data_IF_528950332055
#
_entry.id   IF_528950332055
#
_cell.length_a   1.000
_cell.length_b   1.000
_cell.length_c   1.000
_cell.angle_alpha   90.00
_cell.angle_beta   90.00
_cell.angle_gamma   90.00
#
_symmetry.space_group_name_H-M   'P 1'
#
loop_
_entity.id
_entity.type
_entity.pdbx_description
1 polymer ?
#
# COMPACT_ATOMS: atom_id res chain seq x y z
N UNK A 1 31.79 -40.84 -46.09
CA UNK A 1 30.38 -40.83 -45.58
C UNK A 1 30.19 -41.84 -43.82
N UNK A 2 29.81 -40.80 -42.97
CA UNK A 2 29.55 -41.92 -41.93
C UNK A 2 28.50 -41.27 -41.51
N UNK A 3 27.77 -42.12 -41.44
CA UNK A 3 26.25 -42.15 -40.75
C UNK A 3 26.21 -42.04 -39.38
N UNK A 4 25.58 -40.79 -39.16
CA UNK A 4 25.22 -40.17 -37.68
C UNK A 4 23.82 -40.61 -37.37
N UNK A 5 24.54 -41.99 -36.16
CA UNK A 5 23.14 -42.53 -35.46
C UNK A 5 22.59 -41.44 -34.51
N UNK A 6 21.29 -41.11 -34.92
CA UNK A 6 20.80 -39.87 -33.85
C UNK A 6 19.55 -40.81 -32.75
N UNK A 7 20.51 -40.38 -31.78
CA UNK A 7 20.04 -40.87 -29.99
C UNK A 7 19.06 -40.11 -29.82
N UNK A 8 18.15 -41.04 -29.95
CA UNK A 8 16.06 -40.79 -29.30
C UNK A 8 16.78 -40.72 -28.10
N UNK A 9 16.92 -39.66 -27.75
CA UNK A 9 16.09 -39.25 -26.26
C UNK A 9 14.79 -39.21 -25.84
N UNK A 10 14.89 -40.77 -25.50
CA UNK A 10 13.64 -41.32 -24.83
C UNK A 10 13.54 -40.40 -23.21
N UNK A 11 12.32 -39.53 -23.27
CA UNK A 11 12.14 -38.48 -22.25
C UNK A 11 11.27 -39.52 -21.34
N UNK A 12 11.42 -39.43 -19.80
CA UNK A 12 10.43 -40.77 -19.10
C UNK A 12 8.84 -39.66 -19.13
N UNK A 13 8.32 -40.49 -19.48
CA UNK A 13 6.96 -40.31 -19.79
C UNK A 13 6.21 -39.23 -18.79
N UNK A 14 5.86 -38.27 -18.89
CA UNK A 14 5.27 -37.64 -17.90
C UNK A 14 4.25 -38.45 -17.13
N UNK A 15 4.24 -38.62 -15.76
CA UNK A 15 3.68 -38.47 -14.93
C UNK A 15 3.26 -37.38 -14.53
N UNK A 16 1.90 -37.75 -14.60
CA UNK A 16 0.59 -36.90 -14.48
C UNK A 16 0.44 -36.89 -12.87
N UNK A 17 1.68 -36.34 -12.00
CA UNK A 17 1.52 -35.64 -10.63
C UNK A 17 0.44 -35.04 -10.87
N UNK A 18 -0.85 -35.30 -10.47
CA UNK A 18 -2.02 -34.90 -10.36
C UNK A 18 -1.29 -33.96 -8.96
N UNK A 19 -0.88 -32.16 -9.31
CA UNK A 19 -0.49 -32.08 -7.90
C UNK A 19 -1.74 -31.57 -7.54
N UNK A 20 -1.69 -31.54 -6.42
CA UNK A 20 -2.95 -31.32 -5.78
C UNK A 20 -2.74 -30.07 -5.11
N UNK A 21 -3.79 -29.46 -6.46
CA UNK A 21 -4.38 -28.25 -6.86
C UNK A 21 -4.67 -27.35 -5.30
N UNK A 22 -4.34 -27.91 -4.04
CA UNK A 22 -4.63 -27.73 -2.52
C UNK A 22 -3.50 -26.58 -1.80
N UNK A 23 -3.43 -25.73 -2.58
CA UNK A 23 -2.75 -24.37 -1.98
C UNK A 23 -2.63 -23.69 -2.67
N UNK A 24 -3.50 -22.77 -2.89
CA UNK A 24 -3.72 -21.49 -4.25
C UNK A 24 -3.15 -20.21 -3.22
N UNK A 25 -2.33 -20.28 -2.29
CA UNK A 25 -1.48 -18.77 -2.67
C UNK A 25 -0.63 -18.56 -4.32
N UNK A 26 -1.09 -17.51 -4.20
CA UNK A 26 -0.14 -17.19 -5.67
C UNK A 26 1.57 -17.17 -5.32
N UNK A 27 1.74 -16.97 -4.29
CA UNK A 27 3.24 -17.63 -4.00
C UNK A 27 3.50 -18.61 -3.17
N UNK A 28 4.85 -19.24 -3.14
CA UNK A 28 4.87 -20.18 -2.37
C UNK A 28 6.16 -19.36 -1.15
N UNK A 29 5.82 -20.29 -0.14
CA UNK A 29 6.43 -19.50 1.33
C UNK A 29 8.14 -19.54 0.78
N UNK A 30 8.72 -19.57 -0.04
CA UNK A 30 10.07 -20.01 -0.16
C UNK A 30 10.30 -18.33 -1.04
N UNK A 31 9.35 -18.24 -1.74
CA UNK A 31 8.79 -16.78 -2.90
C UNK A 31 8.91 -15.44 -2.21
N UNK A 32 8.31 -15.38 -0.95
CA UNK A 32 7.40 -14.25 0.01
C UNK A 32 8.54 -13.39 0.69
N UNK A 33 9.25 -14.15 0.92
CA UNK A 33 10.64 -12.61 1.18
C UNK A 33 11.41 -12.34 0.31
N UNK A 34 11.81 -13.30 -0.38
CA UNK A 34 12.56 -12.58 -1.53
C UNK A 34 11.98 -11.21 -2.52
N UNK A 35 10.17 -12.16 -3.08
CA UNK A 35 9.40 -11.08 -3.82
C UNK A 35 9.51 -9.60 -2.80
N UNK A 36 9.01 -9.70 -1.48
CA UNK A 36 9.20 -8.51 -0.82
C UNK A 36 10.59 -7.34 -1.03
N UNK A 37 12.14 -8.47 -0.25
CA UNK A 37 12.94 -7.78 -1.18
C UNK A 37 13.13 -6.99 -2.29
N UNK A 38 12.53 -8.06 -3.36
CA UNK A 38 12.56 -7.34 -4.95
C UNK A 38 11.84 -6.13 -4.63
N UNK A 39 10.84 -6.03 -4.34
CA UNK A 39 9.72 -4.47 -4.17
C UNK A 39 10.36 -3.52 -3.71
N UNK A 40 11.36 -3.59 -2.51
CA UNK A 40 12.24 -2.69 -1.56
C UNK A 40 13.26 -2.16 -2.35
N UNK A 41 14.04 -3.22 -3.36
CA UNK A 41 14.88 -2.92 -4.48
C UNK A 41 14.43 -1.79 -5.36
N UNK A 42 12.99 -1.94 -6.16
CA UNK A 42 12.10 -1.38 -6.91
C UNK A 42 11.63 0.02 -6.42
N UNK A 43 11.93 0.15 -5.35
CA UNK A 43 11.31 1.43 -4.52
C UNK A 43 12.74 1.40 -4.16
N UNK A 44 13.90 1.24 -3.80
CA UNK A 44 15.02 2.02 -3.94
C UNK A 44 15.63 2.89 -5.03
N UNK A 45 15.66 2.03 -6.31
CA UNK A 45 15.80 2.28 -7.63
C UNK A 45 15.33 3.70 -7.89
N UNK A 46 14.22 4.41 -7.97
CA UNK A 46 13.46 5.76 -8.44
C UNK A 46 13.87 6.75 -6.77
N UNK A 47 13.99 5.76 -5.88
CA UNK A 47 14.68 7.23 -4.66
C UNK A 47 15.87 7.61 -4.89
N UNK A 48 16.82 6.85 -5.20
CA UNK A 48 17.97 7.28 -5.20
C UNK A 48 18.30 7.91 -6.97
N UNK A 49 17.60 7.51 -7.70
CA UNK A 49 17.92 8.67 -9.02
C UNK A 49 17.13 9.81 -8.87
N UNK A 50 16.21 10.44 -7.91
CA UNK A 50 15.67 11.50 -7.49
C UNK A 50 16.40 12.04 -6.95
N UNK A 51 17.12 11.20 -6.13
CA UNK A 51 18.71 11.94 -5.13
C UNK A 51 19.27 12.86 -5.27
N UNK A 52 19.57 11.63 -6.32
CA UNK A 52 20.70 12.40 -7.59
C UNK A 52 20.62 13.25 -7.94
N UNK A 53 19.75 13.77 -8.57
CA UNK A 53 18.64 14.75 -9.23
C UNK A 53 18.44 16.30 -8.28
N UNK A 54 18.45 15.86 -6.95
CA UNK A 54 18.20 16.69 -6.25
C UNK A 54 19.57 17.45 -5.17
N UNK A 55 20.48 16.31 -5.48
CA UNK A 55 22.06 16.64 -5.59
C UNK A 55 22.43 18.07 -6.41
N UNK A 56 22.02 17.03 -7.25
CA UNK A 56 22.49 18.31 -8.74
C UNK A 56 22.01 19.55 -8.67
N UNK A 57 20.26 19.69 -8.29
CA UNK A 57 19.57 20.74 -8.56
C UNK A 57 20.20 21.70 -6.76
N UNK A 58 20.74 20.87 -5.72
CA UNK A 58 21.01 21.80 -4.26
C UNK A 58 22.22 22.16 -4.58
N UNK A 59 23.33 21.68 -5.39
CA UNK A 59 25.11 22.13 -4.76
C UNK A 59 25.63 22.42 -6.17
N UNK A 60 24.91 21.77 -7.38
CA UNK A 60 25.31 22.64 -8.62
C UNK A 60 24.59 23.76 -9.45
N UNK A 61 23.07 23.00 -9.24
CA UNK A 61 22.13 24.35 -9.84
C UNK A 61 22.18 25.82 -8.96
N UNK A 62 22.14 24.87 -7.32
CA UNK A 62 21.65 26.11 -6.58
C UNK A 62 20.32 26.94 -6.78
N UNK A 63 19.51 26.38 -7.80
CA UNK A 63 18.17 26.77 -7.58
C UNK A 63 17.54 26.94 -5.80
N UNK A 64 16.74 28.19 -5.84
CA UNK A 64 15.76 28.57 -4.48
C UNK A 64 14.42 26.82 -4.81
N UNK A 65 13.97 27.81 -6.23
CA UNK A 65 12.88 26.18 -6.64
C UNK A 65 13.25 25.39 -7.33
N UNK A 66 13.36 24.33 -6.47
CA UNK A 66 13.67 22.57 -6.53
C UNK A 66 12.69 21.94 -7.07
N UNK A 67 12.60 21.17 -8.10
CA UNK A 67 11.54 20.09 -8.39
C UNK A 67 12.05 19.16 -7.23
N UNK A 68 12.89 18.50 -6.24
CA UNK A 68 12.38 17.37 -5.77
C UNK A 68 12.84 17.76 -4.15
N UNK A 69 11.91 18.97 -3.39
CA UNK A 69 12.28 19.14 -2.11
C UNK A 69 12.53 17.77 -0.97
N UNK A 70 12.04 16.94 -1.28
CA UNK A 70 12.41 15.17 -1.19
C UNK A 70 11.92 14.13 -1.88
N UNK A 71 13.05 13.70 -2.10
CA UNK A 71 13.79 12.69 -3.56
C UNK A 71 12.17 11.66 -2.80
N UNK A 72 12.47 10.63 -1.92
CA UNK A 72 11.43 9.59 -2.00
C UNK A 72 9.69 10.15 -2.01
N UNK A 73 9.11 11.18 -1.86
CA UNK A 73 8.12 11.71 -2.32
C UNK A 73 7.74 11.72 -3.45
N UNK A 74 8.09 12.43 -4.32
CA UNK A 74 8.31 12.39 -5.67
C UNK A 74 7.90 10.78 -6.37
N UNK A 75 8.48 9.82 -6.12
CA UNK A 75 8.19 8.97 -6.93
C UNK A 75 6.83 8.08 -6.29
N UNK A 76 6.84 8.56 -4.74
CA UNK A 76 5.29 8.22 -4.28
C UNK A 76 4.23 8.83 -5.33
N UNK A 77 4.28 10.39 -5.47
CA UNK A 77 3.37 10.89 -6.39
C UNK A 77 2.96 9.80 -7.72
N UNK A 78 3.92 10.49 -8.22
CA UNK A 78 4.17 9.71 -10.04
C UNK A 78 3.33 8.27 -9.99
N UNK A 79 3.57 7.22 -8.96
CA UNK A 79 3.36 5.84 -8.89
C UNK A 79 2.02 5.73 -8.09
N UNK A 80 2.01 6.35 -7.10
CA UNK A 80 0.58 6.69 -6.41
C UNK A 80 -0.30 7.17 -7.22
N UNK A 81 -0.48 8.31 -7.81
CA UNK A 81 -1.22 8.74 -8.90
C UNK A 81 -2.14 7.89 -10.04
N UNK A 82 -0.33 7.20 -10.16
CA UNK A 82 -1.01 6.04 -11.52
C UNK A 82 -1.93 4.92 -10.92
N UNK A 83 -1.07 4.61 -10.03
CA UNK A 83 -1.81 3.43 -9.21
C UNK A 83 -3.57 3.95 -8.57
N UNK A 84 -4.13 4.47 -8.40
CA UNK A 84 -5.20 5.17 -8.00
C UNK A 84 -6.13 5.71 -9.33
N UNK A 85 -5.63 6.14 -10.26
CA UNK A 85 -6.13 6.05 -11.48
C UNK A 85 -6.22 5.05 -12.42
N UNK A 86 -5.61 3.95 -12.39
CA UNK A 86 -5.61 2.71 -12.93
C UNK A 86 -6.99 1.42 -12.01
N UNK A 87 -6.34 1.31 -10.52
CA UNK A 87 -7.38 1.29 -9.72
C UNK A 87 -8.98 1.70 -9.60
N UNK A 88 -8.91 2.61 -9.65
CA UNK A 88 -10.05 3.65 -10.09
C UNK A 88 -11.12 2.95 -11.51
N UNK A 89 -9.91 3.07 -12.47
CA UNK A 89 -10.59 2.98 -13.61
C UNK A 89 -10.71 1.23 -13.24
N UNK A 90 -10.36 0.38 -13.17
CA UNK A 90 -10.59 -1.16 -12.83
C UNK A 90 -11.87 -0.92 -12.15
N UNK A 91 -12.02 -0.38 -10.94
CA UNK A 91 -13.29 -0.55 -10.15
C UNK A 91 -14.21 0.05 -11.04
N UNK A 92 -14.32 1.06 -11.39
CA UNK A 92 -15.24 1.86 -12.52
C UNK A 92 -15.76 0.77 -13.48
N UNK A 93 -14.91 -0.28 -14.05
CA UNK A 93 -15.56 -0.96 -15.64
C UNK A 93 -15.54 -2.27 -14.97
N UNK A 94 -15.71 -2.52 -13.58
CA UNK A 94 -15.68 -4.31 -13.12
C UNK A 94 -17.32 -4.46 -13.13
N UNK A 95 -17.48 -5.93 -13.51
CA UNK A 95 -19.15 -6.34 -13.30
C UNK A 95 -20.11 -5.72 -12.31
N UNK A 96 -19.39 -5.24 -10.92
CA UNK A 96 -20.32 -4.89 -9.56
C UNK A 96 -20.44 -3.27 -9.95
N UNK A 97 -19.69 -1.97 -10.52
CA UNK A 97 -20.21 -0.52 -10.94
C UNK A 97 -21.46 -0.84 -12.08
N UNK A 98 -21.56 -1.99 -12.58
CA UNK A 98 -22.93 -2.35 -13.47
C UNK A 98 -24.21 -2.42 -12.72
N UNK A 99 -23.97 -2.28 -11.33
CA UNK A 99 -25.25 -2.41 -10.79
C UNK A 99 -25.42 -1.17 -9.87
N UNK A 100 -26.69 -0.69 -9.69
CA UNK A 100 -27.44 0.21 -8.80
C UNK A 100 -26.22 0.39 -6.91
N UNK A 101 -26.31 -0.89 -6.53
CA UNK A 101 -25.85 -1.17 -5.43
C UNK A 101 -24.05 -0.97 -4.87
N UNK A 102 -23.52 -1.52 -6.52
CA UNK A 102 -22.48 -0.72 -6.60
C UNK A 102 -21.84 0.66 -6.78
N UNK A 103 -22.56 1.79 -7.44
CA UNK A 103 -22.62 2.73 -7.46
C UNK A 103 -22.89 3.76 -5.78
N UNK A 104 -24.23 3.17 -5.08
CA UNK A 104 -24.28 3.10 -4.17
C UNK A 104 -23.35 3.17 -3.16
N UNK A 105 -22.15 1.93 -3.02
CA UNK A 105 -20.98 1.86 -2.46
C UNK A 105 -20.20 3.19 -2.71
N UNK A 106 -19.98 2.99 -3.82
CA UNK A 106 -19.04 3.99 -4.52
C UNK A 106 -19.10 5.14 -3.90
N UNK A 107 -20.44 6.08 -4.29
CA UNK A 107 -21.11 7.68 -3.89
C UNK A 107 -20.75 7.40 -2.18
N UNK A 108 -21.61 6.92 -1.54
CA UNK A 108 -20.87 6.74 -0.19
C UNK A 108 -19.73 6.58 0.47
N UNK A 109 -18.80 5.61 -0.19
CA UNK A 109 -17.18 5.86 0.47
C UNK A 109 -17.01 7.32 -0.41
N UNK A 110 -16.89 7.84 -0.82
CA UNK A 110 -16.82 8.52 -2.02
C UNK A 110 -17.10 10.03 -0.91
N UNK A 111 -18.17 10.15 -0.13
CA UNK A 111 -19.17 10.96 0.45
C UNK A 111 -17.91 10.81 2.11
N UNK A 112 -17.51 9.78 2.32
CA UNK A 112 -17.13 9.59 4.09
C UNK A 112 -15.54 9.84 3.45
N UNK A 113 -15.00 9.60 2.24
CA UNK A 113 -13.69 10.15 2.36
C UNK A 113 -13.44 11.67 1.81
N UNK A 114 -14.53 12.54 1.53
CA UNK A 114 -14.46 13.94 1.92
C UNK A 114 -14.29 14.44 3.13
N UNK A 115 -15.37 13.81 3.93
CA UNK A 115 -15.29 13.67 5.49
C UNK A 115 -14.19 13.83 6.37
N UNK A 116 -13.49 12.79 6.29
CA UNK A 116 -12.37 13.03 6.30
C UNK A 116 -11.01 13.54 5.96
N UNK A 117 -11.48 13.83 4.57
CA UNK A 117 -10.61 14.94 4.12
C UNK A 117 -10.63 16.58 4.85
N UNK A 118 -11.82 17.06 4.91
CA UNK A 118 -12.11 17.77 6.02
C UNK A 118 -11.81 18.25 6.69
N UNK A 119 -11.76 16.90 7.68
CA UNK A 119 -11.15 16.78 8.91
C UNK A 119 -10.04 16.70 9.19
N UNK A 120 -8.95 16.28 8.12
CA UNK A 120 -7.50 16.11 7.79
C UNK A 120 -7.25 17.37 7.70
N UNK A 121 -8.26 18.79 6.97
CA UNK A 121 -7.57 20.80 6.83
C UNK A 121 -8.08 20.79 7.66
N UNK A 122 -9.13 20.55 8.21
CA UNK A 122 -9.63 21.35 9.00
C UNK A 122 -8.81 21.28 10.85
N UNK A 123 -8.03 20.47 10.84
CA UNK A 123 -6.75 19.86 11.90
C UNK A 123 -5.49 20.53 11.81
N UNK A 124 -5.30 20.70 10.48
CA UNK A 124 -3.71 21.50 9.96
C UNK A 124 -3.44 20.26 8.94
N UNK A 125 -3.62 19.54 8.64
CA UNK A 125 -3.46 18.28 7.72
C UNK A 125 -2.29 17.64 7.59
N UNK A 126 -1.03 17.67 6.26
CA UNK A 126 -0.03 17.57 6.48
C UNK A 126 1.08 18.33 7.54
N UNK A 127 0.31 19.82 8.04
CA UNK A 127 1.72 20.45 8.93
C UNK A 127 0.85 20.32 10.32
N UNK A 128 -0.27 19.60 10.61
CA UNK A 128 -0.09 18.84 11.68
C UNK A 128 0.13 17.26 11.94
N UNK A 129 1.29 16.82 12.90
CA UNK A 129 2.41 15.93 12.50
C UNK A 129 1.24 14.59 13.08
N UNK A 130 0.35 14.87 14.43
CA UNK A 130 -1.00 14.03 15.06
C UNK A 130 -1.94 13.78 13.16
N UNK A 131 -2.00 14.22 12.86
CA UNK A 131 -3.18 14.40 11.11
C UNK A 131 -2.00 13.37 10.67
N UNK A 132 -0.47 13.49 10.59
CA UNK A 132 0.41 13.02 9.99
C UNK A 132 0.44 11.55 10.13
N UNK A 133 0.51 10.95 11.56
CA UNK A 133 0.34 9.88 11.66
C UNK A 133 -1.09 9.21 11.93
N UNK A 134 -1.80 9.69 12.05
CA UNK A 134 -3.11 9.30 11.83
C UNK A 134 -3.80 8.53 10.35
N UNK A 135 -2.98 9.94 9.32
CA UNK A 135 -3.16 9.45 7.98
C UNK A 135 -2.15 7.97 7.50
N UNK A 136 -0.92 8.43 8.25
CA UNK A 136 -0.41 6.64 8.15
C UNK A 136 -0.63 5.53 8.87
N UNK A 137 -1.45 5.50 9.59
CA UNK A 137 -1.98 4.38 10.33
C UNK A 137 -3.59 4.12 9.47
N UNK A 138 -4.19 5.02 8.84
CA UNK A 138 -5.21 5.14 8.26
C UNK A 138 -4.38 4.15 6.86
N UNK A 139 -3.62 4.71 6.35
CA UNK A 139 -3.01 4.41 5.36
C UNK A 139 -2.57 2.64 5.04
N UNK A 140 -1.63 2.29 6.79
CA UNK A 140 -0.94 1.08 6.99
C UNK A 140 -2.63 -0.19 7.44
N UNK A 141 -3.93 0.14 7.02
CA UNK A 141 -5.01 -0.78 7.68
C UNK A 141 -5.53 -1.23 6.15
N UNK A 142 -5.44 -0.17 5.29
CA UNK A 142 -5.26 -0.58 3.79
C UNK A 142 -3.97 -1.57 3.06
N UNK A 143 -3.12 -1.20 3.62
CA UNK A 143 -1.59 -1.52 3.00
C UNK A 143 -1.67 -3.06 3.79
N UNK A 144 -1.68 -3.40 4.92
CA UNK A 144 -2.20 -4.87 5.81
C UNK A 144 -3.26 -5.50 5.12
N UNK A 145 -4.35 -5.08 4.56
CA UNK A 145 -5.90 -5.68 4.29
C UNK A 145 -5.17 -6.49 3.15
N UNK A 146 -4.41 -5.70 2.19
CA UNK A 146 -3.60 -5.91 0.74
C UNK A 146 -2.88 -6.76 0.59
N UNK A 147 -1.80 -6.66 1.76
CA UNK A 147 -0.51 -7.80 2.04
C UNK A 147 -1.21 -9.30 2.40
N UNK A 148 -2.54 -9.15 3.37
CA UNK A 148 -3.36 -10.13 4.02
C UNK A 148 -3.93 -10.88 2.51
N UNK A 149 -4.63 -9.86 1.29
CA UNK A 149 -4.49 -10.24 0.20
C UNK A 149 -3.79 -10.89 -0.47
N UNK A 150 -2.79 -10.19 -0.68
CA UNK A 150 -1.51 -10.77 -1.46
C UNK A 150 -0.92 -12.17 -1.04
N UNK A 151 -0.91 -12.53 0.14
CA UNK A 151 -0.53 -13.55 0.40
C UNK A 151 -0.65 -14.69 1.71
N UNK A 152 -1.98 -14.39 1.94
CA UNK A 152 -2.96 -15.60 2.52
C UNK A 152 -3.23 -16.53 1.79
N UNK A 153 -2.77 -18.03 2.36
CA UNK A 153 -3.42 -19.10 1.51
C UNK A 153 -4.68 -19.15 2.07
N UNK A 154 -4.93 -19.60 0.24
CA UNK A 154 -6.11 -20.29 0.19
C UNK A 154 -7.02 -22.02 0.68
N UNK A 155 -7.44 -22.26 1.84
CA UNK A 155 -8.09 -23.17 1.70
C UNK A 155 -9.30 -23.42 1.02
N UNK A 156 -9.96 -24.77 1.16
CA UNK A 156 -11.50 -25.23 0.69
C UNK A 156 -12.51 -25.36 2.11
N UNK A 157 -12.00 -25.31 3.14
CA UNK A 157 -12.36 -25.26 4.66
C UNK A 157 -13.05 -23.63 4.91
N UNK A 158 -14.33 -23.36 4.20
CA UNK A 158 -14.57 -21.91 4.87
C UNK A 158 -14.42 -21.52 5.74
N UNK A 159 -14.84 -22.42 7.27
CA UNK A 159 -14.84 -22.22 8.65
C UNK A 159 -13.24 -21.67 8.95
N UNK A 160 -12.70 -22.15 8.75
CA UNK A 160 -11.34 -22.23 8.58
C UNK A 160 -10.92 -21.08 8.35
N UNK A 161 -11.26 -20.77 6.54
CA UNK A 161 -10.86 -19.18 6.43
C UNK A 161 -10.99 -18.64 7.10
N UNK A 162 -12.40 -18.03 7.50
CA UNK A 162 -12.82 -17.37 8.49
C UNK A 162 -12.37 -16.99 9.33
N UNK A 163 -11.77 -17.90 10.32
CA UNK A 163 -11.55 -18.12 11.65
C UNK A 163 -9.62 -17.27 11.56
N UNK A 164 -8.97 -17.52 10.33
CA UNK A 164 -7.96 -17.07 10.12
C UNK A 164 -7.90 -15.79 9.61
N UNK A 165 -9.05 -14.95 9.01
CA UNK A 165 -9.04 -13.92 8.53
C UNK A 165 -9.11 -12.86 9.54
N UNK A 166 -10.06 -13.48 10.71
CA UNK A 166 -10.79 -12.54 11.67
C UNK A 166 -9.35 -12.44 12.54
N UNK A 167 -8.38 -13.82 12.99
CA UNK A 167 -7.26 -13.82 13.47
C UNK A 167 -6.36 -12.30 12.69
N UNK A 168 -5.97 -12.61 11.33
CA UNK A 168 -5.39 -11.72 10.77
C UNK A 168 -5.67 -10.55 10.72
N UNK A 169 -7.03 -9.92 11.09
CA UNK A 169 -7.48 -8.39 11.02
C UNK A 169 -7.44 -8.35 12.53
N UNK A 170 -7.68 -8.97 13.41
CA UNK A 170 -6.96 -8.98 15.05
C UNK A 170 -5.13 -8.58 14.89
N UNK A 171 -4.31 -9.53 14.59
CA UNK A 171 -3.54 -9.10 14.43
C UNK A 171 -3.13 -7.64 14.10
N UNK A 172 -3.60 -7.05 12.69
CA UNK A 172 -3.57 -6.08 12.11
C UNK A 172 -4.13 -5.17 12.89
N UNK A 173 -5.20 -5.05 13.77
CA UNK A 173 -6.34 -4.04 14.85
C UNK A 173 -4.70 -4.12 16.30
N UNK A 174 -4.49 -4.87 16.79
CA UNK A 174 -3.17 -5.32 17.52
C UNK A 174 -2.03 -4.08 17.20
N UNK A 175 -1.54 -4.39 16.21
CA UNK A 175 -0.49 -3.69 15.18
C UNK A 175 -0.22 -2.43 15.28
N UNK A 176 -1.87 -1.92 14.77
CA UNK A 176 -2.02 -0.43 14.88
C UNK A 176 -1.85 0.46 15.89
N UNK A 177 -2.88 -0.80 17.54
CA UNK A 177 -2.73 -0.39 18.35
C UNK A 177 -0.88 0.08 19.00
N UNK A 178 -0.64 -1.11 18.79
CA UNK A 178 1.04 -0.78 19.18
C UNK A 178 1.78 0.55 18.55
N UNK A 179 1.32 0.27 17.56
CA UNK A 179 2.54 1.52 16.72
C UNK A 179 1.77 2.93 17.01
N UNK A 180 0.51 3.50 17.49
CA UNK A 180 0.20 4.30 17.69
C UNK A 180 0.48 4.56 19.01
N UNK A 181 0.78 3.52 19.85
CA UNK A 181 1.25 4.02 21.44
C UNK A 181 2.72 4.02 21.38
N UNK A 182 3.41 4.11 20.25
CA UNK A 182 4.90 4.23 20.17
C UNK A 182 4.93 5.40 19.64
N UNK A 183 4.21 5.57 18.36
CA UNK A 183 4.83 6.40 17.42
C UNK A 183 4.24 8.07 17.82
N UNK A 184 3.17 8.00 18.80
CA UNK A 184 2.12 9.47 19.07
C UNK A 184 3.40 9.94 20.46
N UNK A 185 3.45 9.23 21.72
CA UNK A 185 4.61 9.52 22.70
C UNK A 185 5.72 9.83 22.19
N UNK A 186 6.60 8.85 20.95
CA UNK A 186 8.26 9.44 20.50
C UNK A 186 7.59 10.54 19.76
N UNK A 187 6.65 10.88 19.09
CA UNK A 187 6.60 12.44 18.70
C UNK A 187 6.57 13.68 19.17
N UNK A 188 5.91 13.07 20.82
CA UNK A 188 5.72 14.04 21.65
C UNK A 188 7.13 14.66 21.99
N UNK A 189 7.48 13.22 22.66
CA UNK A 189 9.18 13.40 23.04
C UNK A 189 10.19 13.77 21.43
N UNK A 190 9.63 13.78 20.46
CA UNK A 190 10.80 14.37 19.46
C UNK A 190 10.33 15.92 19.57
N UNK A 191 9.67 16.44 19.64
CA UNK A 191 9.39 17.67 19.80
C UNK A 191 9.30 18.34 20.78
N UNK A 192 9.16 17.67 22.46
CA UNK A 192 10.02 18.20 23.30
C UNK A 192 11.46 18.75 23.08
N UNK A 193 11.88 17.68 22.76
CA UNK A 193 13.48 17.94 22.01
C UNK A 193 13.66 18.79 21.40
N UNK A 194 13.30 18.83 20.32
CA UNK A 194 13.20 19.82 19.35
C UNK A 194 11.95 21.15 18.84
N UNK A 195 11.75 21.93 19.64
CA UNK A 195 10.34 22.78 20.07
C UNK A 195 11.00 23.18 18.49
N UNK A 196 9.37 22.98 17.77
CA UNK A 196 9.47 24.04 16.31
C UNK A 196 8.79 24.99 16.63
N UNK A 197 8.53 26.57 15.84
CA UNK A 197 8.03 27.35 16.15
C UNK A 197 6.38 26.86 15.23
N UNK A 198 5.18 26.68 15.50
CA UNK A 198 4.22 26.47 14.82
C UNK A 198 3.62 27.57 15.26
N UNK A 199 2.43 28.26 14.34
CA UNK A 199 1.77 29.34 14.04
C UNK A 199 0.72 29.09 15.25
N UNK A 200 0.37 30.42 15.54
CA UNK A 200 -0.82 30.53 16.76
C UNK A 200 -1.78 28.91 16.49
N UNK A 201 -2.17 28.95 15.13
CA UNK A 201 -4.02 28.54 14.71
C UNK A 201 -3.17 26.92 14.68
N UNK A 202 -2.10 26.66 14.06
CA UNK A 202 -1.68 25.15 14.38
C UNK A 202 -1.76 25.09 15.90
N UNK A 203 -0.90 25.20 16.20
CA UNK A 203 -0.81 25.17 18.28
C UNK A 203 -2.22 25.06 18.49
N UNK A 204 -2.51 26.08 18.46
CA UNK A 204 -4.37 25.51 18.63
C UNK A 204 -4.85 24.36 18.44
N UNK A 205 -4.60 24.19 16.94
CA UNK A 205 -5.53 23.12 16.71
C UNK A 205 -4.65 21.85 17.00
N UNK A 206 -3.44 21.70 17.32
CA UNK A 206 -2.72 20.61 17.92
C UNK A 206 -2.99 19.93 19.60
N UNK A 207 -3.45 21.24 20.11
CA UNK A 207 -3.91 21.32 21.52
C UNK A 207 -5.47 20.88 21.78
N UNK A 208 -6.34 21.35 20.72
CA UNK A 208 -7.66 21.01 21.11
C UNK A 208 -7.59 19.47 20.61
N UNK A 209 -6.78 18.91 20.11
CA UNK A 209 -6.76 17.37 19.54
C UNK A 209 -6.32 16.64 20.95
N UNK A 210 -5.77 17.55 21.66
CA UNK A 210 -4.77 16.39 22.90
C UNK A 210 -5.32 15.50 23.77
N UNK A 211 -7.18 16.44 24.46
CA UNK A 211 -7.75 15.42 24.93
C UNK A 211 -8.23 14.27 24.78
N UNK A 212 -8.50 14.71 23.12
CA UNK A 212 -9.29 13.49 22.56
C UNK A 212 -8.07 12.27 22.13
N UNK A 213 -6.95 12.78 21.99
CA UNK A 213 -5.90 11.93 21.69
C UNK A 213 -5.56 10.72 22.25
N UNK A 214 -5.38 11.42 23.98
CA UNK A 214 -5.20 10.93 25.49
C UNK A 214 -6.53 9.77 25.73
N UNK A 215 -7.57 10.52 25.74
CA UNK A 215 -8.41 9.48 25.12
C UNK A 215 -8.75 8.29 24.38
N UNK A 216 -8.12 8.38 23.02
CA UNK A 216 -7.91 7.37 22.41
C UNK A 216 -7.04 6.63 22.54
N UNK A 217 -6.15 7.45 23.06
CA UNK A 217 -5.01 6.21 23.70
C UNK A 217 -5.10 5.69 24.75
N UNK A 218 -5.78 6.05 25.73
CA UNK A 218 -6.69 5.35 27.10
C UNK A 218 -7.73 4.00 26.71
N UNK A 219 -8.33 4.34 25.81
CA UNK A 219 -9.41 3.82 25.03
C UNK A 219 -8.87 1.74 24.29
N UNK A 220 -7.56 2.49 23.75
CA UNK A 220 -7.29 1.01 23.17
C UNK A 220 -6.13 0.27 23.62
N UNK A 221 -6.02 0.43 24.91
CA UNK A 221 -5.40 -0.11 25.52
C UNK A 221 -6.76 -0.88 26.17
N UNK A 222 -7.28 -1.02 26.70
CA UNK A 222 -9.00 -1.80 26.57
C UNK A 222 -8.90 -2.47 25.43
N UNK A 223 -9.05 -1.85 23.95
CA UNK A 223 -9.24 -2.53 23.17
C UNK A 223 -8.44 -3.65 22.68
N UNK A 224 -6.79 -3.10 23.00
CA UNK A 224 -5.77 -4.39 22.83
C UNK A 224 -5.77 -5.10 23.92
N UNK A 225 -6.45 -5.15 25.03
CA UNK A 225 -6.74 -6.43 25.96
C UNK A 225 -7.85 -7.49 25.46
N UNK A 226 -8.70 -6.59 24.67
CA UNK A 226 -10.02 -7.11 24.71
C UNK A 226 -9.26 -8.32 23.30
N UNK A 227 -8.76 -7.52 22.01
CA UNK A 227 -8.19 -8.13 21.04
C UNK A 227 -7.37 -9.39 21.09
N UNK A 228 -6.76 -9.32 22.22
CA UNK A 228 -6.04 -10.15 22.94
C UNK A 228 -6.94 -11.16 23.34
N UNK A 229 -7.61 -11.14 24.17
CA UNK A 229 -8.56 -12.06 24.83
C UNK A 229 -9.32 -12.85 23.94
N UNK A 230 -9.50 -12.14 22.58
CA UNK A 230 -10.58 -12.87 21.75
C UNK A 230 -9.53 -13.63 20.86
N UNK A 231 -8.21 -13.25 20.29
CA UNK A 231 -7.23 -13.97 19.71
C UNK A 231 -7.03 -14.97 20.63
N UNK A 232 -6.51 -15.22 21.43
CA UNK A 232 -7.12 -16.58 22.71
C UNK A 232 -7.64 -17.19 21.93
N UNK A 233 -9.10 -17.27 21.91
CA UNK A 233 -10.77 -17.75 22.16
C UNK A 233 -10.26 -18.49 20.62
N UNK A 234 -9.68 -17.47 19.21
CA UNK A 234 -10.05 -18.33 17.96
C UNK A 234 -8.87 -19.33 17.47
N UNK A 235 -7.72 -19.09 18.43
CA UNK A 235 -6.52 -19.81 18.38
C UNK A 235 -6.99 -21.39 18.71
N UNK A 236 -7.49 -21.46 19.77
CA UNK A 236 -8.25 -22.70 20.45
C UNK A 236 -9.24 -23.28 18.97
N UNK A 237 -9.74 -22.46 18.17
CA UNK A 237 -10.54 -23.02 17.40
C UNK A 237 -9.99 -23.72 16.04
N UNK A 238 -8.38 -23.27 16.29
CA UNK A 238 -7.67 -23.88 14.47
C UNK A 238 -6.89 -24.89 15.03
N UNK A 239 -6.58 -26.05 14.07
CA UNK A 239 -6.18 -27.26 14.48
C UNK A 239 -4.55 -26.90 14.55
N UNK A 240 -3.52 -27.40 15.52
CA UNK A 240 -2.66 -27.24 16.17
C UNK A 240 -2.43 -25.57 17.06
N UNK A 241 -3.58 -25.12 17.11
CA UNK A 241 -3.56 -23.52 17.85
C UNK A 241 -2.89 -22.30 17.07
N UNK A 242 -1.63 -21.89 17.96
CA UNK A 242 -0.88 -21.05 16.92
C UNK A 242 0.40 -21.61 16.53
N UNK A 243 0.77 -22.50 17.07
CA UNK A 243 1.86 -23.39 16.02
C UNK A 243 1.17 -23.19 14.70
N UNK A 244 0.18 -24.23 14.53
CA UNK A 244 -0.36 -24.30 13.09
C UNK A 244 -0.54 -22.89 12.44
N UNK A 245 -1.38 -21.79 12.91
CA UNK A 245 -1.85 -20.58 12.28
C UNK A 245 -0.40 -20.10 12.39
N UNK A 246 0.59 -20.03 12.71
CA UNK A 246 2.16 -19.38 12.90
C UNK A 246 2.64 -20.24 11.28
N UNK A 247 2.65 -21.27 11.25
CA UNK A 247 3.24 -22.13 10.12
C UNK A 247 2.53 -21.94 9.04
N UNK A 248 1.00 -22.13 9.00
CA UNK A 248 0.78 -21.51 7.90
C UNK A 248 0.58 -19.93 7.27
N UNK A 249 0.59 -19.03 8.04
CA UNK A 249 0.74 -17.49 7.71
C UNK A 249 1.95 -17.07 7.58
N UNK A 250 3.11 -17.82 8.57
CA UNK A 250 4.38 -16.91 8.56
C UNK A 250 4.68 -16.31 7.38
N UNK A 251 4.93 -16.62 6.20
CA UNK A 251 5.16 -15.11 5.01
C UNK A 251 4.30 -14.22 5.33
N UNK A 252 3.43 -14.08 5.63
CA UNK A 252 2.08 -12.67 5.55
C UNK A 252 2.96 -12.58 6.66
N UNK A 253 2.86 -12.43 7.99
CA UNK A 253 3.39 -12.89 9.42
C UNK A 253 4.69 -12.09 9.36
N UNK A 254 5.67 -12.64 8.76
CA UNK A 254 7.06 -11.74 8.51
C UNK A 254 7.11 -10.38 7.64
N UNK A 255 6.31 -10.22 6.32
CA UNK A 255 6.20 -9.38 5.69
C UNK A 255 5.82 -8.29 6.84
N UNK A 256 4.58 -8.50 7.80
CA UNK A 256 3.84 -7.66 8.79
C UNK A 256 4.77 -7.22 9.58
N UNK A 257 5.68 -8.23 10.41
CA UNK A 257 6.47 -7.82 11.34
C UNK A 257 7.68 -6.98 10.57
N UNK A 258 8.56 -7.31 9.08
CA UNK A 258 9.79 -6.35 8.40
C UNK A 258 9.11 -4.62 8.53
N UNK A 259 7.59 -4.84 7.83
CA UNK A 259 6.93 -3.31 7.52
C UNK A 259 6.31 -2.91 8.93
N UNK A 260 6.07 -3.26 10.14
CA UNK A 260 6.20 -2.69 11.36
C UNK A 260 7.94 -2.51 12.08
N UNK A 261 8.64 -2.96 12.00
CA UNK A 261 10.45 -3.02 12.20
C UNK A 261 10.63 -1.74 11.59
N UNK A 262 10.34 -1.36 10.00
CA UNK A 262 10.96 0.02 8.71
C UNK A 262 9.93 1.26 9.76
N UNK A 263 8.66 0.72 10.81
CA UNK A 263 7.78 2.06 10.73
C UNK A 263 8.42 2.34 12.03
N UNK A 264 9.05 1.63 13.06
CA UNK A 264 9.30 1.61 14.22
C UNK A 264 11.34 2.10 14.12
N UNK A 265 11.46 2.18 12.81
CA UNK A 265 13.02 2.59 12.59
C UNK A 265 12.47 4.56 11.95
N UNK A 266 11.46 4.49 12.00
CA UNK A 266 10.93 5.91 11.43
C UNK A 266 11.29 6.90 12.16
N UNK A 267 11.06 7.57 13.81
CA UNK A 267 12.07 8.07 14.08
C UNK A 267 13.37 8.39 14.25
N UNK A 268 14.09 7.09 14.09
CA UNK A 268 15.67 7.23 14.10
C UNK A 268 16.17 7.65 12.16
N UNK A 269 15.54 7.34 11.51
CA UNK A 269 15.62 7.22 10.19
C UNK A 269 15.01 8.76 9.20
N UNK A 270 14.09 9.14 9.91
CA UNK A 270 13.77 10.05 9.42
C UNK A 270 12.24 10.07 8.36
N UNK A 271 11.44 10.97 8.01
CA UNK A 271 10.13 10.77 7.49
C UNK A 271 10.20 10.23 5.81
N UNK A 272 11.42 10.06 5.48
CA UNK A 272 11.17 9.41 3.96
C UNK A 272 11.00 8.12 4.13
N UNK A 273 11.14 7.63 5.49
CA UNK A 273 10.90 5.92 5.75
C UNK A 273 8.87 5.85 5.28
N UNK A 274 8.60 6.54 5.19
CA UNK A 274 6.80 6.90 5.64
C UNK A 274 6.67 6.56 3.93
N UNK A 275 7.48 7.29 3.37
CA UNK A 275 7.31 7.27 1.56
C UNK A 275 7.63 6.10 0.86
N UNK A 276 9.29 5.79 1.34
CA UNK A 276 9.12 4.26 1.15
C UNK A 276 8.27 2.78 1.31
N UNK A 277 7.74 3.22 2.74
CA UNK A 277 6.26 2.39 2.73
C UNK A 277 5.20 2.64 1.76
N UNK A 278 4.88 3.45 1.47
CA UNK A 278 3.64 4.13 0.66
C UNK A 278 4.19 3.25 -0.65
N UNK A 279 5.53 3.76 -1.27
CA UNK A 279 6.24 3.29 -2.38
C UNK A 279 5.85 1.65 -2.37
N UNK A 280 6.18 0.93 -1.80
CA UNK A 280 6.76 -0.11 -1.69
C UNK A 280 4.74 -1.11 -1.66
N UNK A 281 3.91 -0.34 -1.42
CA UNK A 281 2.56 -1.10 -1.58
C UNK A 281 2.08 -0.40 -2.70
N UNK A 282 2.47 0.53 -3.35
CA UNK A 282 2.18 0.49 -5.17
C UNK A 282 2.77 -0.54 -5.97
N UNK A 283 4.43 -0.56 -5.56
CA UNK A 283 5.24 -1.61 -6.35
C UNK A 283 5.05 -2.97 -5.82
N UNK A 284 4.68 -3.20 -5.17
CA UNK A 284 3.69 -4.54 -4.38
C UNK A 284 2.79 -4.96 -5.37
N UNK A 285 1.64 -4.28 -5.13
CA UNK A 285 0.59 -3.88 -6.14
C UNK A 285 0.54 -4.55 -7.71
N UNK A 286 1.70 -3.36 -8.01
CA UNK A 286 1.96 -3.90 -9.47
C UNK A 286 2.20 -5.11 -9.84
N UNK A 287 3.63 -5.72 -8.57
CA UNK A 287 3.78 -7.14 -9.10
C UNK A 287 2.79 -8.34 -8.81
N UNK A 288 1.96 -8.20 -7.87
CA UNK A 288 0.95 -8.68 -7.48
C UNK A 288 0.16 -8.82 -8.51
N UNK A 289 -0.31 -8.06 -9.56
CA UNK A 289 -1.63 -7.96 -10.45
C UNK A 289 -0.39 -8.45 -11.51
N UNK A 290 0.44 -7.79 -12.15
CA UNK A 290 1.33 -8.55 -13.00
C UNK A 290 1.62 -10.38 -13.06
N UNK A 291 1.88 -10.62 -11.80
CA UNK A 291 1.87 -12.32 -11.31
C UNK A 291 0.48 -12.58 -11.75
N UNK A 292 -0.35 -12.17 -10.92
CA UNK A 292 -1.70 -12.83 -11.02
C UNK A 292 -1.90 -13.15 -12.69
N UNK A 293 -1.97 -11.99 -13.33
CA UNK A 293 -2.06 -11.94 -14.47
C UNK A 293 -1.56 -12.97 -15.65
N UNK A 294 -0.70 -13.15 -15.17
CA UNK A 294 0.38 -14.19 -15.69
C UNK A 294 0.28 -15.75 -15.44
N UNK A 295 -0.53 -15.83 -14.38
CA UNK A 295 -1.09 -16.86 -14.17
C UNK A 295 -2.41 -17.59 -14.67
N UNK A 296 -2.72 -16.70 -15.51
CA UNK A 296 -4.51 -16.51 -16.17
C UNK A 296 -4.16 -17.43 -17.24
N UNK A 297 -4.99 -18.69 -17.41
CA UNK A 297 -5.02 -19.78 -18.26
C UNK A 297 -5.03 -19.05 -19.77
N UNK A 298 -5.20 -17.52 -20.17
CA UNK A 298 -5.28 -17.17 -21.91
C UNK A 298 -5.20 -15.67 -21.32
N UNK A 299 -4.44 -15.19 -21.44
CA UNK A 299 -4.44 -13.78 -21.68
C UNK A 299 -4.88 -12.93 -22.58
N UNK A 300 -5.76 -11.84 -22.83
CA UNK A 300 -6.08 -11.02 -23.79
C UNK A 300 -4.85 -10.65 -24.50
N UNK A 301 -5.22 -10.68 -26.08
CA UNK A 301 -4.63 -10.00 -27.21
C UNK A 301 -4.86 -8.43 -27.35
N UNK A 302 -4.27 -7.69 -28.06
CA UNK A 302 -4.90 -6.50 -28.64
C UNK A 302 -5.54 -6.28 -29.41
N UNK A 303 -6.39 -7.57 -30.24
CA UNK A 303 -7.37 -7.50 -30.97
C UNK A 303 -8.39 -7.80 -30.35
N UNK A 304 -8.80 -8.17 -28.93
CA UNK A 304 -9.66 -8.78 -28.27
C UNK A 304 -10.39 -7.14 -27.71
N UNK A 305 -9.38 -5.82 -28.33
CA UNK A 305 -9.63 -4.52 -27.77
C UNK A 305 -9.13 -3.79 -26.82
N UNK A 306 -8.72 -2.70 -26.81
CA UNK A 306 -7.91 -2.14 -26.39
C UNK A 306 -7.90 -2.32 -24.44
N UNK A 307 -8.77 -2.37 -23.99
CA UNK A 307 -9.57 -1.83 -22.58
C UNK A 307 -9.24 -3.90 -22.12
N UNK A 308 -10.20 -4.61 -22.66
CA UNK A 308 -10.01 -5.90 -22.44
C UNK A 308 -8.34 -6.41 -22.23
N UNK A 309 -7.52 -5.68 -23.20
CA UNK A 309 -6.06 -6.28 -23.23
C UNK A 309 -5.36 -5.75 -22.34
N UNK A 310 -5.53 -4.52 -21.65
CA UNK A 310 -5.46 -3.67 -20.43
C UNK A 310 -5.32 -4.47 -19.36
N UNK A 311 -6.67 -4.68 -19.40
CA UNK A 311 -7.39 -5.47 -17.96
C UNK A 311 -6.92 -7.31 -18.02
N UNK A 312 -6.68 -8.01 -19.05
CA UNK A 312 -6.65 -9.59 -19.33
C UNK A 312 -4.96 -9.96 -19.48
N UNK A 313 -4.12 -9.17 -19.56
CA UNK A 313 -2.55 -9.36 -19.93
C UNK A 313 -1.49 -8.47 -18.76
N UNK A 314 -0.50 -9.07 -19.11
CA UNK A 314 0.51 -8.79 -17.86
C UNK A 314 0.94 -7.76 -19.06
N UNK A 315 1.32 -7.86 -20.21
CA UNK A 315 1.39 -6.67 -21.06
C UNK A 315 0.45 -5.41 -21.15
N UNK A 316 -0.47 -5.55 -21.34
CA UNK A 316 -1.48 -4.71 -21.07
C UNK A 316 -1.59 -3.69 -20.31
N UNK A 317 -2.04 -4.82 -19.13
CA UNK A 317 -1.63 -3.68 -17.84
C UNK A 317 -0.65 -3.22 -17.24
N UNK A 318 0.76 -3.63 -17.42
CA UNK A 318 1.91 -2.94 -17.64
C UNK A 318 1.97 -1.78 -18.12
N UNK A 319 1.66 -2.01 -20.08
CA UNK A 319 2.18 -0.73 -20.65
C UNK A 319 1.05 0.47 -20.07
N UNK A 320 -0.60 0.35 -19.75
CA UNK A 320 -1.57 1.49 -19.22
C UNK A 320 -0.96 1.72 -17.74
N UNK A 321 -0.04 0.95 -16.80
CA UNK A 321 0.05 1.25 -15.66
C UNK A 321 1.42 2.43 -15.31
N UNK A 322 3.06 2.01 -16.45
CA UNK A 322 3.49 3.05 -17.30
C UNK A 322 3.58 4.08 -17.73
N UNK A 323 2.43 3.89 -18.67
CA UNK A 323 1.74 4.85 -19.48
C UNK A 323 1.32 5.88 -18.09
N UNK A 324 0.71 5.46 -17.85
CA UNK A 324 -0.28 6.56 -16.84
C UNK A 324 1.06 7.31 -15.87
N UNK A 325 1.81 6.35 -15.18
CA UNK A 325 3.30 6.69 -14.17
C UNK A 325 3.52 7.87 -15.34
N UNK A 326 4.17 7.84 -16.48
CA UNK A 326 5.07 8.42 -17.38
C UNK A 326 4.18 9.65 -17.57
N UNK A 327 2.56 9.79 -17.95
CA UNK A 327 1.92 11.48 -17.84
C UNK A 327 1.93 11.51 -16.50
N UNK A 328 1.37 11.49 -15.57
CA UNK A 328 2.05 11.96 -14.47
C UNK A 328 3.39 12.68 -13.97
N UNK A 329 4.22 12.00 -14.34
CA UNK A 329 5.39 12.58 -13.89
C UNK A 329 5.66 13.49 -14.98
N UNK A 330 5.59 13.65 -16.67
CA UNK A 330 5.75 14.79 -17.26
C UNK A 330 4.33 15.87 -16.68
N UNK A 331 3.50 15.81 -16.86
CA UNK A 331 2.32 16.57 -15.81
C UNK A 331 2.82 17.97 -14.79
N UNK A 332 3.66 16.94 -13.92
CA UNK A 332 4.37 17.21 -12.56
C UNK A 332 5.19 18.16 -13.10
N UNK A 333 6.12 17.61 -13.88
CA UNK A 333 7.52 18.68 -14.59
C UNK A 333 7.11 20.06 -15.44
N UNK A 334 5.49 20.09 -16.09
CA UNK A 334 4.85 20.77 -16.76
C UNK A 334 4.82 21.59 -15.88
N UNK A 335 3.56 21.42 -14.66
CA UNK A 335 3.61 22.28 -13.85
C UNK A 335 4.28 23.15 -12.98
N UNK A 336 5.47 22.65 -12.40
CA UNK A 336 6.76 22.83 -12.04
C UNK A 336 7.28 23.96 -13.05
N UNK A 337 7.49 23.36 -13.85
CA UNK A 337 8.57 24.49 -14.89
C UNK A 337 7.76 25.63 -15.42
N UNK A 338 6.29 25.37 -16.12
CA UNK A 338 5.60 26.67 -16.82
C UNK A 338 4.18 27.00 -16.46
N UNK A 339 3.91 26.17 -15.61
CA UNK A 339 2.61 26.62 -14.48
C UNK A 339 3.07 27.24 -13.22
N UNK A 340 3.92 27.92 -12.94
CA UNK A 340 4.83 28.49 -11.34
C UNK A 340 3.35 27.86 -10.27
N UNK A 341 3.70 27.16 -9.97
CA UNK A 341 2.51 26.99 -8.91
C UNK A 341 1.53 27.35 -8.67
N UNK A 342 0.88 28.00 -9.77
CA UNK A 342 -0.24 28.50 -9.57
C UNK A 342 -1.63 27.37 -10.28
N UNK A 343 -2.94 27.84 -10.10
CA UNK A 343 -3.76 27.20 -10.62
C UNK A 343 -3.86 25.75 -10.41
N UNK A 344 -5.17 24.83 -10.99
CA UNK A 344 -5.95 23.76 -10.69
C UNK A 344 -4.83 22.70 -10.69
N UNK A 345 -3.66 22.67 -11.39
CA UNK A 345 -2.85 21.36 -12.01
C UNK A 345 -2.31 21.18 -10.09
N UNK A 346 -1.67 22.46 -10.11
CA UNK A 346 -0.81 22.60 -8.86
C UNK A 346 -1.53 22.31 -7.87
N UNK A 347 -3.00 22.78 -7.79
CA UNK A 347 -3.81 22.17 -6.25
C UNK A 347 -3.62 20.89 -6.58
N UNK A 348 -4.20 19.90 -7.81
CA UNK A 348 -4.40 19.11 -7.16
C UNK A 348 -3.39 17.79 -7.80
N UNK A 349 -2.06 17.81 -8.00
CA UNK A 349 -0.63 17.29 -8.00
C UNK A 349 0.13 17.85 -7.33
N UNK A 350 0.12 18.39 -6.31
CA UNK A 350 0.83 18.57 -4.88
C UNK A 350 0.98 17.54 -4.23
N UNK A 351 2.14 17.85 -3.79
CA UNK A 351 2.41 17.11 -2.13
C UNK A 351 1.92 17.09 -1.45
N UNK A 352 0.83 17.98 -1.23
CA UNK A 352 -0.34 18.34 0.25
C UNK A 352 -1.48 17.50 -0.78
N UNK A 353 -1.69 17.31 -2.12
CA UNK A 353 -2.86 16.50 -2.73
C UNK A 353 -3.13 15.56 -2.88
N UNK A 354 -1.90 15.13 -2.86
CA UNK A 354 -1.11 13.28 -2.76
C UNK A 354 -1.40 12.93 -1.49
N UNK A 355 -1.90 13.26 0.08
CA UNK A 355 -2.24 13.35 1.11
C UNK A 355 -4.26 13.03 0.75
N UNK A 356 -4.74 13.96 0.54
CA UNK A 356 -6.34 13.74 0.14
C UNK A 356 -7.11 12.62 -1.03
N UNK A 357 -5.50 12.51 -2.35
CA UNK A 357 -5.64 11.23 -2.98
C UNK A 357 -5.49 10.04 -2.33
N UNK A 358 -4.59 10.12 -1.73
CA UNK A 358 -4.50 8.70 -0.78
C UNK A 358 -5.96 8.61 0.47
N UNK A 359 -6.24 9.46 0.79
CA UNK A 359 -7.55 9.09 1.72
C UNK A 359 -8.59 8.65 0.78
N UNK A 360 -8.74 9.37 -0.21
CA UNK A 360 -9.85 9.11 -1.12
C UNK A 360 -9.88 7.93 -1.55
N UNK A 361 -8.31 7.34 -2.58
CA UNK A 361 -8.46 5.92 -2.68
C UNK A 361 -8.68 5.00 -1.25
N UNK A 362 -7.70 5.67 -0.59
CA UNK A 362 -7.91 4.17 0.06
C UNK A 362 -9.67 4.07 1.05
N UNK A 363 -10.18 5.13 1.08
CA UNK A 363 -11.64 4.73 1.67
C UNK A 363 -12.55 3.98 0.47
N UNK A 364 -11.94 4.27 -0.67
CA UNK A 364 -13.31 3.48 -2.29
C UNK A 364 -13.03 2.07 -2.43
N UNK A 365 -11.50 1.88 -1.75
CA UNK A 365 -11.01 0.64 -1.76
C UNK A 365 -11.77 -0.02 -1.06
N UNK A 366 -12.14 0.49 -0.07
CA UNK A 366 -13.51 -1.04 0.95
C UNK A 366 -14.59 -1.48 0.47
N UNK A 367 -14.85 -0.64 -0.82
CA UNK A 367 -16.10 -1.61 -1.62
C UNK A 367 -15.89 -2.46 -1.73
N UNK A 368 -17.02 -3.50 -1.44
CA UNK A 368 -17.23 -4.85 -1.05
C UNK A 368 -16.19 -5.80 -2.33
N UNK A 369 -15.03 -6.59 -1.84
CA UNK A 369 -14.48 -7.34 -3.39
C UNK A 369 -15.54 -8.39 -3.06
N UNK A 370 -16.21 -9.17 -4.13
CA UNK A 370 -17.05 -10.64 -4.35
C UNK A 370 -16.14 -11.31 -5.82
#
# INVERSE_FOLDING_TARGET
MAEAISAVTTYPPATTLVVNRRNKSLFREDEVVPEWLKILKWCFIPILCFTVVWFVEKYIVQSSHRLFYNPAEFPCRVFGFSHYLVGLMFMMSSKKMRKVGGWVWFVGLLAVSLLISVFFYNFGGKANPVMVIFYFLFFMVHGFRDMVFFYKPVTDDAGLERTRSQILALFQACLLLSLMYVLVPAYFLYLSLKPKPYTPELQAQIEMLMPYLKGVLMGSWILLLGCLVVLRRLFRKLPDGLTGFWQGNKPVLLVLLYTALIILASPLVGPWTYNLLILSHFVGWYFYASRRLATMPKQSSRGDGLWKWFRGSVAGFQRLHLGVAAIFFVVILLNHFFLMDTGIINTLFSANAFYYWTVIHVTISFAPRS
#
